data_IF_465183302344
#
_entry.id   IF_465183302344
#
_cell.length_a   1.000
_cell.length_b   1.000
_cell.length_c   1.000
_cell.angle_alpha   90.00
_cell.angle_beta   90.00
_cell.angle_gamma   90.00
#
_symmetry.space_group_name_H-M   'P 1'
#
loop_
_entity.id
_entity.type
_entity.pdbx_description
1 polymer ?
#
# COMPACT_ATOMS: atom_id res chain seq x y z
N UNK A 1 -27.71 -29.01 40.67
CA UNK A 1 -26.94 -28.79 39.17
C UNK A 1 -27.90 -27.89 38.55
N UNK A 2 -29.43 -27.82 38.39
CA UNK A 2 -30.23 -27.03 37.67
C UNK A 2 -29.85 -25.28 37.77
N UNK A 3 -29.57 -24.97 39.14
CA UNK A 3 -29.33 -23.48 39.74
C UNK A 3 -28.15 -23.40 39.18
N UNK A 4 -27.13 -24.53 39.01
CA UNK A 4 -25.93 -23.79 38.30
C UNK A 4 -25.47 -23.37 37.06
N UNK A 5 -26.76 -24.67 36.31
CA UNK A 5 -26.46 -24.29 35.00
C UNK A 5 -27.19 -22.95 34.61
N UNK A 6 -28.42 -22.86 35.00
CA UNK A 6 -29.42 -21.43 35.36
C UNK A 6 -28.09 -19.69 35.28
N UNK A 7 -27.57 -20.02 36.50
CA UNK A 7 -26.69 -18.82 37.09
C UNK A 7 -25.84 -19.31 35.88
N UNK A 8 -24.89 -19.64 35.17
CA UNK A 8 -23.65 -19.85 34.55
C UNK A 8 -24.76 -19.20 32.91
N UNK A 9 -26.21 -19.81 32.44
CA UNK A 9 -26.51 -18.91 31.76
C UNK A 9 -27.03 -17.49 31.46
N UNK A 10 -27.46 -17.46 32.37
CA UNK A 10 -27.80 -15.70 32.79
C UNK A 10 -26.48 -14.81 32.65
N UNK A 11 -25.39 -15.83 33.87
CA UNK A 11 -24.27 -14.59 33.31
C UNK A 11 -23.38 -14.82 31.85
N UNK A 12 -23.30 -15.91 31.00
CA UNK A 12 -23.32 -15.71 29.81
C UNK A 12 -24.16 -14.90 29.08
N UNK A 13 -25.10 -14.88 28.82
CA UNK A 13 -26.11 -13.51 28.72
C UNK A 13 -26.13 -11.99 28.67
N UNK A 14 -25.51 -11.87 30.06
CA UNK A 14 -25.13 -10.87 30.88
C UNK A 14 -23.93 -10.33 30.85
N UNK A 15 -22.90 -11.41 30.45
CA UNK A 15 -21.53 -10.50 30.23
C UNK A 15 -21.02 -10.58 28.90
N UNK A 16 -21.44 -10.60 28.15
CA UNK A 16 -21.12 -10.09 26.82
C UNK A 16 -21.02 -8.63 26.89
N UNK A 17 -19.70 -8.12 27.45
CA UNK A 17 -19.15 -7.12 26.54
C UNK A 17 -18.88 -6.74 25.25
N UNK A 18 -19.72 -5.91 24.81
CA UNK A 18 -19.04 -6.07 23.03
C UNK A 18 -17.61 -5.08 22.99
N UNK A 19 -16.27 -6.21 22.84
CA UNK A 19 -15.19 -5.31 23.35
C UNK A 19 -14.77 -5.19 22.33
N UNK A 20 -15.23 -3.87 21.78
CA UNK A 20 -14.46 -2.62 20.47
C UNK A 20 -12.99 -2.85 20.27
N UNK A 21 -12.41 -3.45 19.55
CA UNK A 21 -10.76 -3.29 18.92
C UNK A 21 -11.11 -1.78 18.40
N UNK A 22 -9.98 -0.83 18.57
CA UNK A 22 -9.47 0.42 18.04
C UNK A 22 -9.00 -0.13 16.67
N UNK A 23 -9.98 0.48 15.92
CA UNK A 23 -9.67 0.33 13.94
C UNK A 23 -9.48 1.79 13.35
N UNK A 24 -8.55 1.48 12.43
CA UNK A 24 -8.75 2.67 11.60
C UNK A 24 -8.38 2.40 10.05
N UNK A 25 -8.57 3.23 9.08
CA UNK A 25 -8.85 3.16 7.80
C UNK A 25 -6.98 3.28 7.39
N UNK A 26 -6.59 2.53 6.60
CA UNK A 26 -5.42 2.61 6.40
C UNK A 26 -4.97 3.56 4.53
N UNK A 27 -4.09 4.69 4.52
CA UNK A 27 -3.92 5.47 3.18
C UNK A 27 -3.24 4.60 2.38
N UNK A 28 -3.40 4.78 1.02
CA UNK A 28 -2.88 4.28 -0.21
C UNK A 28 -1.31 5.15 0.25
N UNK A 29 -0.12 4.46 -0.33
CA UNK A 29 1.05 4.61 -0.20
C UNK A 29 1.59 6.15 -1.21
N UNK A 30 0.79 6.28 -1.77
CA UNK A 30 0.58 7.41 -2.88
C UNK A 30 -0.16 8.37 -2.17
N UNK A 31 -1.23 8.43 -0.88
CA UNK A 31 -1.34 9.75 -0.31
C UNK A 31 -0.60 9.69 0.71
N UNK A 32 0.34 8.81 1.66
CA UNK A 32 1.28 8.97 2.15
C UNK A 32 2.60 9.93 1.84
N UNK A 33 3.17 9.78 0.50
CA UNK A 33 3.63 10.41 0.45
C UNK A 33 3.52 11.64 -0.50
N UNK A 34 2.44 12.00 -0.70
CA UNK A 34 2.18 12.69 -1.68
C UNK A 34 1.56 14.32 0.34
N UNK A 35 1.32 13.67 0.96
CA UNK A 35 0.82 14.53 1.89
C UNK A 35 2.24 14.66 3.25
N UNK A 36 2.93 14.25 2.90
CA UNK A 36 4.00 14.14 3.88
C UNK A 36 5.05 15.56 3.31
N UNK A 37 5.44 16.41 4.10
CA UNK A 37 6.35 17.88 3.59
C UNK A 37 7.45 17.15 3.66
N UNK A 38 8.22 16.13 4.37
CA UNK A 38 9.95 15.10 4.16
C UNK A 38 9.48 14.18 4.17
N UNK A 39 11.67 13.96 3.63
CA UNK A 39 11.24 12.53 3.55
C UNK A 39 12.50 12.28 4.07
N UNK A 40 12.60 12.01 5.18
CA UNK A 40 14.49 11.19 5.92
C UNK A 40 14.77 9.93 6.78
N UNK A 41 15.63 10.00 6.77
CA UNK A 41 16.42 8.60 7.46
C UNK A 41 16.86 9.44 9.08
N UNK A 42 16.82 8.30 9.64
CA UNK A 42 16.33 8.69 11.54
C UNK A 42 17.04 7.69 12.10
N UNK A 43 17.61 7.87 13.29
CA UNK A 43 17.90 7.05 14.34
C UNK A 43 17.01 7.08 15.38
N UNK A 44 15.75 6.27 15.48
CA UNK A 44 14.75 6.03 17.00
C UNK A 44 15.63 6.00 18.25
N UNK A 45 15.26 6.98 18.97
CA UNK A 45 16.67 7.04 20.38
C UNK A 45 15.04 6.86 21.60
N UNK A 46 13.84 6.92 21.38
CA UNK A 46 12.95 6.61 22.37
C UNK A 46 11.65 5.97 21.91
N UNK A 47 10.89 5.63 21.63
CA UNK A 47 9.53 5.12 21.89
C UNK A 47 8.88 5.16 22.47
N UNK A 48 7.65 5.88 23.45
CA UNK A 48 6.34 5.54 24.03
C UNK A 48 5.29 5.54 23.28
N UNK A 49 4.36 3.98 23.57
CA UNK A 49 3.61 4.00 22.39
C UNK A 49 2.18 5.46 22.45
N UNK A 50 2.36 5.98 24.26
CA UNK A 50 0.95 7.27 23.49
C UNK A 50 2.08 8.13 23.72
N UNK A 51 3.48 8.57 24.16
CA UNK A 51 3.76 9.61 23.27
C UNK A 51 4.54 9.83 22.63
N UNK A 52 4.76 8.92 21.71
CA UNK A 52 5.55 8.92 20.29
C UNK A 52 7.04 8.49 20.36
N UNK A 53 7.87 9.29 19.45
CA UNK A 53 8.84 8.60 19.19
C UNK A 53 10.13 10.32 19.38
N UNK A 54 10.52 9.93 19.64
CA UNK A 54 12.39 10.75 19.47
C UNK A 54 13.48 10.31 18.98
N UNK A 55 13.32 11.00 17.84
CA UNK A 55 14.49 10.24 16.47
C UNK A 55 15.18 11.24 16.04
N UNK A 56 17.09 10.73 15.99
CA UNK A 56 18.00 11.73 15.51
C UNK A 56 17.69 11.96 13.77
N UNK A 57 17.93 12.58 13.29
CA UNK A 57 17.97 12.62 11.78
C UNK A 57 19.29 12.73 11.33
N UNK A 58 19.87 11.50 10.86
CA UNK A 58 20.99 11.27 10.00
C UNK A 58 20.98 11.76 8.82
N UNK A 59 19.88 11.83 8.03
CA UNK A 59 19.95 12.37 6.49
C UNK A 59 18.44 12.53 6.08
N UNK A 60 18.56 14.18 5.51
CA UNK A 60 17.35 14.11 4.67
C UNK A 60 17.45 13.95 3.24
N UNK A 61 16.65 12.82 2.72
CA UNK A 61 16.25 12.42 1.18
C UNK A 61 15.54 12.73 0.40
N UNK A 62 15.13 14.04 0.61
CA UNK A 62 13.78 14.80 0.15
C UNK A 62 14.74 16.28 -0.60
N UNK A 63 15.55 16.52 -0.30
CA UNK A 63 16.79 17.58 -0.34
C UNK A 63 16.44 18.25 0.47
N UNK A 64 15.78 18.65 1.76
CA UNK A 64 15.72 19.66 2.54
C UNK A 64 16.70 19.44 3.55
N UNK A 65 16.94 20.55 3.93
CA UNK A 65 18.05 20.49 5.31
C UNK A 65 17.73 20.34 6.44
N UNK A 66 16.44 19.26 6.42
CA UNK A 66 16.48 19.23 8.46
C UNK A 66 17.34 18.02 8.97
N UNK A 67 18.08 18.60 10.38
CA UNK A 67 18.56 17.94 10.82
C UNK A 67 18.38 18.31 12.87
N UNK A 68 19.11 17.55 13.32
CA UNK A 68 18.71 17.44 15.07
C UNK A 68 18.17 16.44 15.19
N UNK A 69 17.18 16.71 16.66
CA UNK A 69 16.73 15.93 17.60
C UNK A 69 15.19 16.02 17.11
N UNK A 70 13.95 15.08 16.67
CA UNK A 70 12.73 15.55 16.49
C UNK A 70 11.93 14.87 17.21
N UNK A 71 10.47 15.06 17.49
CA UNK A 71 9.72 14.56 17.75
C UNK A 71 8.55 14.40 17.20
N UNK A 72 8.19 12.97 17.03
CA UNK A 72 7.20 12.57 16.17
C UNK A 72 6.18 12.05 17.52
N UNK A 73 4.82 12.72 17.55
CA UNK A 73 3.48 12.18 18.22
C UNK A 73 2.21 12.50 17.67
N UNK A 74 2.07 12.45 16.20
CA UNK A 74 0.75 12.36 15.89
C UNK A 74 1.01 12.13 14.65
N UNK A 75 -0.95 11.61 13.86
CA UNK A 75 -0.67 10.69 12.88
C UNK A 75 -1.76 11.82 11.95
N UNK A 76 -1.20 11.80 10.33
CA UNK A 76 -2.04 12.95 9.57
C UNK A 76 -3.05 12.45 9.21
N UNK A 77 -3.18 11.05 9.22
CA UNK A 77 -4.10 10.10 8.15
C UNK A 77 -4.87 9.46 8.50
N UNK A 78 -4.71 9.39 10.39
CA UNK A 78 -5.44 8.76 11.39
C UNK A 78 -6.72 8.79 11.15
N UNK A 79 -7.47 7.76 10.18
CA UNK A 79 -9.45 7.87 10.39
C UNK A 79 -9.89 6.58 10.99
N UNK A 80 -10.31 6.83 12.23
CA UNK A 80 -10.77 6.24 13.18
C UNK A 80 -12.52 5.07 12.73
N UNK A 81 -12.50 3.76 12.64
CA UNK A 81 -13.46 3.16 11.85
C UNK A 81 -14.12 2.83 13.38
N UNK A 82 -13.22 2.32 14.42
CA UNK A 82 -14.38 1.81 15.36
C UNK A 82 -13.00 2.04 16.91
N UNK A 83 -13.52 2.52 18.08
CA UNK A 83 -13.12 2.63 19.25
C UNK A 83 -12.88 1.84 20.55
N UNK A 84 -11.74 1.85 21.27
CA UNK A 84 -12.45 0.52 22.21
C UNK A 84 -12.06 1.95 23.44
N UNK A 85 -12.78 1.71 24.99
CA UNK A 85 -12.23 2.41 25.86
C UNK A 85 -11.39 1.82 26.73
N UNK A 86 -10.38 2.09 26.22
CA UNK A 86 -8.78 2.11 26.95
C UNK A 86 -7.65 2.74 26.52
N UNK A 87 -7.64 2.34 24.69
CA UNK A 87 -5.84 2.33 24.31
C UNK A 87 -6.28 3.55 22.67
N UNK A 88 -5.57 4.54 22.46
CA UNK A 88 -5.77 4.97 21.59
C UNK A 88 -4.58 3.96 20.28
N UNK A 89 -4.77 4.85 19.01
CA UNK A 89 -3.34 4.43 18.39
C UNK A 89 -1.76 4.89 18.62
N UNK A 90 -1.31 3.62 19.11
CA UNK A 90 0.26 3.74 19.42
C UNK A 90 1.27 3.64 18.59
N UNK A 91 2.53 4.20 18.53
CA UNK A 91 3.77 4.15 18.65
C UNK A 91 4.43 2.94 18.85
N UNK A 92 4.57 1.87 18.33
CA UNK A 92 5.19 0.87 17.97
C UNK A 92 6.99 0.58 17.26
N UNK A 93 7.66 1.10 17.27
CA UNK A 93 9.41 1.24 17.45
C UNK A 93 10.37 0.35 18.13
N UNK A 94 9.95 -0.30 19.03
CA UNK A 94 10.68 -1.53 19.49
C UNK A 94 11.34 -2.19 19.05
N UNK A 95 12.82 -2.27 18.87
CA UNK A 95 13.60 -2.59 18.23
C UNK A 95 14.25 -2.39 16.93
N UNK A 96 13.64 -1.00 16.37
CA UNK A 96 13.99 -0.77 15.44
C UNK A 96 14.65 0.54 15.32
N UNK A 97 16.11 0.76 15.29
CA UNK A 97 17.18 1.89 15.51
C UNK A 97 17.34 2.64 14.26
N UNK A 98 16.66 2.12 13.35
CA UNK A 98 17.08 3.14 11.91
C UNK A 98 15.34 3.07 11.21
N UNK A 99 14.94 3.95 11.08
CA UNK A 99 13.86 4.03 10.27
C UNK A 99 14.15 5.08 8.80
N UNK A 100 13.42 5.32 7.92
CA UNK A 100 13.19 6.03 7.35
C UNK A 100 11.49 6.62 7.66
N UNK A 101 11.22 8.52 7.32
CA UNK A 101 10.25 8.58 7.72
C UNK A 101 9.57 9.93 6.53
N UNK A 102 8.07 9.15 6.34
CA UNK A 102 7.58 10.22 5.46
C UNK A 102 6.67 11.47 6.59
N UNK A 103 7.03 12.74 7.05
CA UNK A 103 6.79 13.33 7.97
C UNK A 103 5.95 14.40 7.49
N UNK A 104 5.00 14.80 8.42
CA UNK A 104 4.20 15.97 8.32
C UNK A 104 4.70 16.83 9.63
N UNK A 105 4.42 18.17 8.99
CA UNK A 105 4.52 18.90 10.31
C UNK A 105 3.59 19.45 10.81
N UNK A 106 3.29 19.70 12.15
CA UNK A 106 2.05 19.29 12.93
C UNK A 106 1.83 20.77 13.71
N UNK A 107 0.47 21.52 13.95
CA UNK A 107 0.54 22.66 14.26
C UNK A 107 1.11 22.65 15.62
N UNK A 108 1.74 22.26 16.55
CA UNK A 108 2.32 22.26 17.91
C UNK A 108 4.14 22.14 17.36
N UNK A 109 4.18 21.94 16.32
CA UNK A 109 5.61 22.38 16.09
C UNK A 109 6.43 20.92 15.68
N UNK A 110 5.72 19.73 16.19
CA UNK A 110 6.20 18.69 16.23
C UNK A 110 5.93 17.76 14.88
N UNK A 111 6.36 16.55 14.72
CA UNK A 111 5.79 15.85 13.51
C UNK A 111 5.15 15.09 13.68
N UNK A 112 4.39 14.50 12.16
CA UNK A 112 3.27 13.11 12.40
C UNK A 112 3.83 12.49 11.51
N UNK A 113 3.37 11.17 11.54
CA UNK A 113 3.60 9.93 10.03
C UNK A 113 2.25 9.92 10.04
N UNK A 114 1.94 9.20 8.95
CA UNK A 114 0.44 8.61 8.41
C UNK A 114 -0.17 8.14 9.33
N UNK A 115 -0.14 7.23 9.54
CA UNK A 115 -0.87 6.00 10.60
C UNK A 115 0.10 5.16 11.55
N UNK A 116 -0.70 4.30 12.73
CA UNK A 116 0.57 3.57 13.19
C UNK A 116 1.28 2.48 12.62
N UNK A 117 0.75 2.26 11.14
CA UNK A 117 1.34 1.43 10.62
C UNK A 117 2.24 1.96 9.01
N UNK A 118 1.74 3.11 8.53
CA UNK A 118 2.35 3.80 7.52
C UNK A 118 2.84 5.05 8.15
N UNK A 119 4.17 5.35 6.86
CA UNK A 119 4.71 6.55 7.08
C UNK A 119 6.08 6.44 7.47
N UNK A 120 6.31 4.94 7.63
CA UNK A 120 7.58 4.90 7.56
C UNK A 120 8.06 3.53 7.32
N UNK A 121 9.48 3.31 7.26
CA UNK A 121 10.29 2.15 6.36
C UNK A 121 11.33 1.46 7.52
N UNK A 122 11.24 0.23 8.13
CA UNK A 122 12.17 -0.05 9.24
C UNK A 122 13.64 -0.57 8.40
N UNK A 123 14.87 -0.30 8.80
CA UNK A 123 16.18 -1.03 8.31
C UNK A 123 16.65 -1.99 8.85
N UNK A 124 17.25 -3.22 8.17
CA UNK A 124 17.41 -4.27 8.86
C UNK A 124 18.05 -4.73 8.07
N UNK A 125 19.80 -5.78 8.53
CA UNK A 125 20.82 -6.08 7.85
C UNK A 125 20.97 -5.70 6.67
N UNK A 126 20.99 -3.94 6.49
CA UNK A 126 21.17 -3.63 5.17
C UNK A 126 19.88 -3.46 3.95
N UNK A 127 18.65 -4.45 4.47
CA UNK A 127 17.66 -4.09 3.66
C UNK A 127 16.82 -3.20 4.59
N UNK A 128 15.88 -2.72 3.76
CA UNK A 128 14.34 -1.94 4.39
C UNK A 128 13.20 -2.31 4.14
N UNK A 129 12.50 -2.22 5.36
CA UNK A 129 11.47 -3.37 4.86
C UNK A 129 10.07 -2.11 4.86
N UNK A 130 9.61 -1.71 3.54
CA UNK A 130 8.82 -0.55 3.35
C UNK A 130 7.95 -1.20 2.55
N UNK A 131 6.80 0.16 2.19
CA UNK A 131 5.64 0.10 1.72
C UNK A 131 5.63 0.86 0.33
N UNK A 132 5.32 -0.06 -0.71
CA UNK A 132 5.24 1.11 -1.79
C UNK A 132 3.28 0.74 -2.53
N UNK A 133 2.84 -0.25 -1.99
CA UNK A 133 1.19 0.03 -2.36
C UNK A 133 0.22 0.42 -1.30
N UNK A 134 0.56 -0.47 0.07
CA UNK A 134 -0.35 -0.22 0.97
C UNK A 134 0.09 -1.33 1.95
N UNK A 135 0.33 -0.72 3.46
CA UNK A 135 0.85 -0.90 4.49
C UNK A 135 1.16 -1.86 5.13
N UNK A 136 0.08 -3.27 5.07
CA UNK A 136 0.01 -4.32 5.00
C UNK A 136 0.77 -5.02 4.17
N UNK A 137 1.34 -4.74 2.94
CA UNK A 137 2.43 -5.52 1.92
C UNK A 137 3.41 -4.55 2.16
N UNK A 138 4.82 -5.15 2.39
CA UNK A 138 5.96 -4.42 2.47
C UNK A 138 6.85 -5.23 2.21
N UNK A 139 8.16 -4.80 0.96
CA UNK A 139 9.25 -5.39 0.58
C UNK A 139 10.06 -5.23 1.00
N UNK A 140 10.76 -6.24 2.10
CA UNK A 140 11.91 -5.89 1.95
C UNK A 140 13.08 -5.89 0.94
N UNK A 141 13.87 -4.92 0.74
CA UNK A 141 14.53 -4.44 -0.26
C UNK A 141 15.99 -3.79 0.05
N UNK A 142 17.27 -4.33 -1.20
CA UNK A 142 18.10 -3.83 -0.54
C UNK A 142 18.41 -1.94 -0.12
N UNK A 143 18.80 -1.40 0.75
CA UNK A 143 19.02 -0.22 0.66
C UNK A 143 19.21 0.73 -0.42
N UNK A 144 20.42 0.59 -1.07
CA UNK A 144 20.97 0.76 -2.29
C UNK A 144 19.75 0.64 -3.39
N UNK A 145 18.77 0.10 -3.43
CA UNK A 145 17.45 0.30 -4.21
C UNK A 145 16.08 0.80 -3.47
N UNK A 146 15.99 0.46 -2.33
CA UNK A 146 15.10 1.70 -1.70
C UNK A 146 14.87 2.89 -1.88
N UNK A 147 16.12 3.67 -1.36
CA UNK A 147 16.98 4.76 -1.32
C UNK A 147 16.70 5.78 -2.65
N UNK A 148 16.93 5.19 -3.82
CA UNK A 148 16.92 5.67 -5.00
C UNK A 148 15.30 5.81 -5.63
N UNK A 149 14.73 4.69 -5.67
CA UNK A 149 13.62 4.36 -6.20
C UNK A 149 12.66 5.41 -5.04
N UNK A 150 12.61 4.97 -3.68
CA UNK A 150 11.35 6.20 -3.27
C UNK A 150 11.71 7.67 -3.23
N UNK A 151 13.17 7.64 -3.01
CA UNK A 151 13.08 8.90 -3.38
C UNK A 151 12.57 9.75 -4.73
N UNK A 152 12.69 8.99 -5.37
CA UNK A 152 12.33 9.47 -7.28
C UNK A 152 10.68 9.59 -6.72
N UNK A 153 10.05 8.55 -6.32
CA UNK A 153 8.78 8.63 -5.91
C UNK A 153 7.94 10.09 -5.20
N UNK A 154 8.77 9.93 -4.30
CA UNK A 154 8.61 11.19 -3.74
C UNK A 154 8.88 12.83 -4.18
N UNK A 155 9.96 12.75 -4.80
CA UNK A 155 10.45 13.86 -5.64
C UNK A 155 9.29 14.17 -6.96
N UNK A 156 8.85 13.10 -7.61
CA UNK A 156 7.52 13.23 -8.50
C UNK A 156 6.64 13.46 -8.00
N UNK A 157 5.77 13.35 -6.84
CA UNK A 157 4.84 13.82 -5.83
C UNK A 157 5.20 15.04 -5.78
N UNK A 158 6.30 15.92 -5.36
CA UNK A 158 6.22 16.96 -4.99
C UNK A 158 6.65 18.07 -6.27
N UNK A 159 6.77 17.55 -7.36
CA UNK A 159 7.03 18.49 -8.52
C UNK A 159 8.70 18.74 -8.64
N UNK A 160 9.46 17.94 -8.26
CA UNK A 160 10.74 17.70 -8.42
C UNK A 160 11.14 17.02 -8.94
N UNK A 161 12.66 17.13 -9.48
CA UNK A 161 13.63 16.17 -10.81
C UNK A 161 13.81 14.85 -10.13
N UNK A 162 13.94 13.65 -10.74
CA UNK A 162 14.70 12.45 -10.40
C UNK A 162 15.45 11.95 -11.34
N UNK A 163 16.50 11.01 -10.94
CA UNK A 163 17.20 10.57 -11.35
C UNK A 163 16.49 9.58 -12.38
N UNK A 164 15.93 9.87 -13.57
CA UNK A 164 14.85 9.26 -14.95
C UNK A 164 16.12 7.87 -15.25
N UNK A 165 17.52 7.97 -15.45
CA UNK A 165 18.36 7.10 -15.64
C UNK A 165 18.73 5.74 -14.98
N UNK A 166 18.97 5.82 -14.26
CA UNK A 166 18.88 4.74 -12.58
C UNK A 166 17.26 4.28 -12.44
N UNK A 167 16.36 4.99 -12.88
CA UNK A 167 14.92 4.36 -12.66
C UNK A 167 14.56 3.45 -14.02
N UNK A 168 15.28 3.65 -14.96
CA UNK A 168 14.69 3.27 -16.05
C UNK A 168 15.77 1.84 -16.38
N UNK A 169 16.81 1.72 -15.68
CA UNK A 169 18.06 0.85 -15.42
C UNK A 169 17.11 0.05 -15.26
N UNK A 170 17.33 0.23 -13.74
CA UNK A 170 16.27 -0.86 -12.39
C UNK A 170 15.08 -1.23 -13.04
N UNK A 171 14.42 -0.82 -13.80
CA UNK A 171 12.87 -1.25 -14.00
C UNK A 171 13.06 -1.96 -14.89
N UNK A 172 13.87 -2.00 -15.97
CA UNK A 172 14.08 -3.16 -17.24
C UNK A 172 14.87 -4.32 -17.03
N UNK A 173 15.81 -3.98 -15.88
CA UNK A 173 16.81 -5.45 -15.19
C UNK A 173 16.02 -6.05 -14.61
N UNK A 174 14.73 -5.57 -13.56
CA UNK A 174 14.37 -6.04 -12.61
C UNK A 174 12.97 -6.85 -13.63
N UNK A 175 12.29 -6.30 -14.42
CA UNK A 175 11.14 -6.67 -15.60
C UNK A 175 11.65 -7.52 -16.89
N UNK A 176 13.18 -8.12 -17.07
CA UNK A 176 13.32 -8.58 -17.55
C UNK A 176 13.26 -10.10 -17.71
N UNK A 177 13.33 -10.28 -16.57
CA UNK A 177 13.28 -11.42 -15.48
C UNK A 177 11.60 -12.20 -15.64
N UNK A 178 11.60 -13.04 -16.02
CA UNK A 178 10.35 -14.07 -15.86
C UNK A 178 9.67 -13.83 -14.30
N UNK A 179 8.52 -13.62 -13.89
CA UNK A 179 7.73 -13.29 -12.79
C UNK A 179 8.14 -14.62 -11.79
N UNK A 180 8.86 -13.86 -10.80
CA UNK A 180 9.57 -14.67 -9.72
C UNK A 180 8.30 -15.56 -8.48
N UNK A 181 8.27 -16.29 -8.32
CA UNK A 181 8.06 -17.42 -7.32
C UNK A 181 7.90 -16.83 -6.09
N UNK A 182 6.88 -16.56 -5.19
CA UNK A 182 6.81 -16.33 -4.05
C UNK A 182 7.41 -17.64 -2.90
N UNK A 183 8.67 -17.95 -3.01
CA UNK A 183 9.23 -18.87 -2.39
C UNK A 183 10.62 -18.75 -1.87
N UNK A 184 11.83 -19.27 -1.29
CA UNK A 184 12.63 -18.86 -0.59
C UNK A 184 13.30 -18.48 -1.42
N UNK A 185 13.56 -18.91 -2.36
CA UNK A 185 14.64 -18.75 -3.25
C UNK A 185 14.58 -17.57 -4.63
N UNK A 186 13.07 -17.45 -4.35
CA UNK A 186 12.79 -16.42 -5.36
C UNK A 186 11.93 -14.97 -4.69
N UNK A 187 11.97 -14.97 -3.66
CA UNK A 187 11.77 -14.15 -2.59
C UNK A 187 12.15 -12.33 -2.32
N UNK A 188 13.25 -13.00 -3.01
CA UNK A 188 14.17 -11.12 -3.42
C UNK A 188 13.82 -10.54 -4.34
N UNK A 189 13.96 -12.05 -5.25
CA UNK A 189 13.60 -11.43 -6.77
C UNK A 189 12.17 -10.52 -6.97
N UNK A 190 11.15 -11.23 -6.52
CA UNK A 190 10.28 -10.81 -6.59
C UNK A 190 9.60 -9.40 -5.79
N UNK A 191 10.33 -9.21 -4.53
CA UNK A 191 10.35 -7.49 -4.12
C UNK A 191 10.89 -6.92 -4.95
N UNK A 192 11.95 -7.24 -5.59
CA UNK A 192 12.48 -6.04 -6.97
C UNK A 192 11.73 -6.33 -7.85
N UNK A 193 10.66 -6.81 -8.14
CA UNK A 193 9.97 -7.04 -9.10
C UNK A 193 8.72 -6.09 -8.78
N UNK A 194 8.07 -6.44 -7.91
CA UNK A 194 6.98 -5.64 -7.10
C UNK A 194 7.65 -4.09 -6.84
N UNK A 195 8.67 -3.72 -6.38
CA UNK A 195 9.04 -2.33 -6.04
C UNK A 195 9.49 -1.60 -7.72
N UNK A 196 9.59 -2.56 -8.84
CA UNK A 196 10.00 -1.79 -10.48
C UNK A 196 8.29 -1.89 -10.73
N UNK A 197 7.70 -2.32 -10.65
CA UNK A 197 5.93 -2.05 -11.20
C UNK A 197 5.22 -0.90 -10.30
N UNK A 198 5.35 -0.95 -8.93
CA UNK A 198 4.64 -0.23 -7.98
C UNK A 198 5.42 1.77 -8.18
N UNK A 199 7.17 1.47 -8.65
CA UNK A 199 7.74 2.55 -9.30
C UNK A 199 7.07 3.17 -10.67
N UNK A 200 6.83 2.33 -11.62
CA UNK A 200 6.29 2.40 -12.65
C UNK A 200 5.27 3.18 -12.81
N UNK A 201 4.26 2.38 -11.66
CA UNK A 201 2.81 3.28 -11.58
C UNK A 201 3.24 4.86 -11.04
N UNK A 202 3.61 4.69 -10.03
CA UNK A 202 4.48 6.47 -9.00
C UNK A 202 4.71 7.06 -9.87
N UNK A 203 5.64 6.93 -10.75
CA UNK A 203 6.65 7.44 -11.88
C UNK A 203 5.78 8.27 -12.89
N UNK A 204 4.49 7.71 -12.92
CA UNK A 204 4.06 7.58 -14.47
C UNK A 204 4.51 6.91 -15.52
N UNK A 205 5.36 6.17 -15.59
CA UNK A 205 6.04 5.77 -16.61
C UNK A 205 5.27 4.86 -17.66
N UNK A 206 5.60 5.46 -18.92
CA UNK A 206 5.08 4.18 -19.80
C UNK A 206 5.76 3.30 -20.96
N UNK A 207 6.86 3.41 -21.02
CA UNK A 207 8.17 2.72 -21.92
C UNK A 207 8.33 1.48 -21.74
N UNK A 208 7.28 0.64 -20.59
CA UNK A 208 7.75 -0.56 -20.50
C UNK A 208 6.42 -1.73 -19.94
N UNK A 209 5.63 -1.41 -21.18
CA UNK A 209 4.98 -1.78 -21.46
C UNK A 209 5.04 -3.47 -21.49
N UNK A 210 5.53 -4.22 -22.78
CA UNK A 210 5.89 -5.34 -22.66
C UNK A 210 6.61 -5.94 -21.59
N UNK A 211 7.25 -5.29 -20.75
CA UNK A 211 7.90 -5.87 -19.91
C UNK A 211 7.10 -6.10 -18.48
N UNK A 212 5.58 -5.54 -19.09
CA UNK A 212 4.55 -5.39 -17.94
C UNK A 212 3.65 -6.58 -17.85
N UNK A 213 3.87 -6.92 -19.28
CA UNK A 213 3.00 -8.07 -19.31
C UNK A 213 2.57 -9.49 -18.97
N UNK A 214 4.12 -10.03 -18.78
CA UNK A 214 4.23 -11.19 -17.87
C UNK A 214 4.00 -11.25 -17.03
N UNK A 215 4.34 -10.68 -16.08
CA UNK A 215 3.33 -10.21 -14.41
C UNK A 215 1.82 -9.71 -14.52
N UNK A 216 1.35 -9.34 -15.92
CA UNK A 216 -0.27 -9.25 -15.28
C UNK A 216 -1.10 -10.40 -16.28
N UNK A 217 -0.12 -11.22 -16.37
CA UNK A 217 -0.64 -12.88 -16.76
C UNK A 217 -0.38 -13.96 -15.75
N UNK A 218 0.32 -13.39 -14.61
CA UNK A 218 0.89 -14.69 -13.61
C UNK A 218 -0.20 -14.73 -12.84
N UNK A 219 -1.16 -15.71 -13.12
CA UNK A 219 -1.76 -16.36 -12.50
C UNK A 219 -1.78 -17.09 -11.45
N UNK A 220 -0.94 -17.54 -10.91
CA UNK A 220 0.13 -18.10 -9.58
C UNK A 220 0.77 -17.41 -8.77
N UNK A 221 0.20 -15.87 -9.17
CA UNK A 221 1.07 -14.85 -8.34
C UNK A 221 -0.15 -13.39 -8.56
N UNK A 222 -0.94 -13.26 -7.84
CA UNK A 222 -2.23 -11.86 -7.61
C UNK A 222 -1.57 -10.93 -7.63
N UNK A 223 -0.25 -11.05 -6.54
CA UNK A 223 0.43 -9.82 -6.13
C UNK A 223 1.32 -9.08 -7.19
N UNK A 224 2.15 -9.79 -7.72
CA UNK A 224 2.84 -9.65 -9.12
C UNK A 224 1.17 -9.05 -10.54
N UNK A 225 0.24 -9.42 -10.54
CA UNK A 225 -0.82 -8.92 -11.00
C UNK A 225 -1.10 -8.04 -10.70
N UNK A 226 -1.89 -7.47 -9.62
CA UNK A 226 -1.78 -6.84 -8.42
C UNK A 226 -0.79 -4.88 -9.14
N UNK A 227 0.63 -5.41 -9.20
CA UNK A 227 1.21 -4.43 -9.43
C UNK A 227 1.04 -3.97 -10.95
N UNK A 228 1.38 -4.98 -11.21
CA UNK A 228 1.37 -5.07 -12.95
C UNK A 228 -0.15 -4.21 -13.20
N UNK A 229 -1.16 -4.22 -12.93
CA UNK A 229 -2.61 -3.56 -13.33
C UNK A 229 -2.07 -2.24 -12.44
N UNK A 230 -1.66 -2.04 -11.79
CA UNK A 230 -1.23 -0.41 -11.58
C UNK A 230 -0.56 0.17 -12.21
N UNK A 231 0.56 -0.58 -12.69
CA UNK A 231 1.66 0.08 -13.73
C UNK A 231 0.80 0.46 -15.02
N UNK A 232 0.11 -0.38 -15.58
CA UNK A 232 -0.71 0.24 -16.91
C UNK A 232 -1.27 1.04 -16.10
N UNK A 233 -1.16 2.20 -15.92
CA UNK A 233 -2.25 3.24 -15.53
C UNK A 233 -1.72 4.37 -15.95
N UNK A 234 -0.43 4.25 -16.68
CA UNK A 234 0.05 5.10 -17.37
C UNK A 234 0.42 5.07 -19.12
N UNK A 235 -0.22 3.73 -19.19
CA UNK A 235 0.08 3.26 -20.58
C UNK A 235 -1.68 3.06 -21.04
N UNK A 236 -2.03 4.21 -21.18
CA UNK A 236 -3.64 4.75 -22.02
C UNK A 236 -3.56 3.79 -23.62
N UNK A 237 -3.17 2.83 -24.00
CA UNK A 237 -3.48 2.34 -25.27
C UNK A 237 -4.21 1.38 -25.69
N UNK A 238 -4.97 1.49 -26.76
CA UNK A 238 -6.09 0.56 -26.82
C UNK A 238 -5.22 -1.11 -26.55
N UNK A 239 -4.25 -1.45 -26.76
CA UNK A 239 -3.83 -2.72 -26.47
C UNK A 239 -3.70 -3.11 -24.62
N UNK A 240 -3.49 -1.87 -24.04
CA UNK A 240 -3.63 -2.06 -22.32
C UNK A 240 -4.55 -1.86 -22.32
N UNK A 241 -5.63 -1.25 -22.62
CA UNK A 241 -7.09 -1.47 -22.32
C UNK A 241 -7.89 -2.94 -22.42
N UNK A 242 -7.39 -3.83 -23.52
CA UNK A 242 -8.14 -5.38 -23.90
C UNK A 242 -7.43 -6.13 -23.10
N UNK A 243 -5.88 -5.71 -22.80
CA UNK A 243 -5.11 -6.74 -21.45
C UNK A 243 -6.00 -6.35 -20.35
N UNK A 244 -6.15 -5.08 -20.12
CA UNK A 244 -7.44 -4.54 -18.55
C UNK A 244 -8.54 -5.43 -18.98
N UNK A 245 -9.24 -5.37 -19.35
CA UNK A 245 -10.44 -6.30 -20.30
C UNK A 245 -10.56 -7.60 -20.49
N UNK A 246 -9.05 -8.30 -20.60
CA UNK A 246 -9.05 -9.88 -20.94
C UNK A 246 -9.03 -10.20 -19.47
N UNK A 247 -8.09 -9.28 -18.20
CA UNK A 247 -8.12 -9.85 -16.65
C UNK A 247 -9.86 -9.89 -16.23
N UNK A 248 -9.96 -8.96 -16.19
CA UNK A 248 -11.69 -8.71 -16.08
C UNK A 248 -12.37 -10.08 -16.58
N UNK A 249 -12.23 -10.63 -17.42
CA UNK A 249 -13.17 -11.55 -18.37
C UNK A 249 -12.58 -12.94 -17.75
N UNK A 250 -11.06 -13.19 -17.31
CA UNK A 250 -10.54 -14.51 -16.90
C UNK A 250 -10.94 -14.48 -15.47
N UNK A 251 -11.72 -16.37 -15.51
CA UNK A 251 -12.70 -16.62 -14.45
C UNK A 251 -11.36 -17.30 -13.63
N UNK A 252 -9.82 -17.33 -13.97
CA UNK A 252 -8.92 -18.02 -12.98
C UNK A 252 -8.23 -16.70 -12.18
N UNK A 253 -8.32 -15.32 -12.44
CA UNK A 253 -8.25 -14.28 -12.06
C UNK A 253 -8.71 -14.01 -10.76
N UNK A 254 -8.27 -13.70 -9.96
CA UNK A 254 -8.65 -13.59 -8.14
C UNK A 254 -9.45 -12.07 -8.75
N UNK A 255 -10.55 -12.02 -7.54
CA UNK A 255 -11.67 -10.53 -7.37
C UNK A 255 -10.64 -9.25 -7.05
N UNK A 256 -9.41 -9.23 -6.71
CA UNK A 256 -8.66 -8.10 -5.83
C UNK A 256 -8.06 -7.53 -7.66
N UNK A 257 -6.83 -8.52 -7.95
CA UNK A 257 -6.63 -7.95 -9.03
C UNK A 257 -7.84 -7.32 -10.60
N UNK A 258 -8.50 -8.07 -10.38
CA UNK A 258 -9.96 -7.23 -11.05
C UNK A 258 -10.63 -5.99 -10.43
N UNK A 259 -10.61 -5.93 -10.02
CA UNK A 259 -10.72 -4.79 -9.02
C UNK A 259 -9.82 -3.54 -9.14
N UNK A 260 -8.60 -3.93 -8.83
CA UNK A 260 -7.62 -3.06 -9.65
C UNK A 260 -7.51 -2.40 -10.80
N UNK A 261 -7.66 -3.53 -12.24
CA UNK A 261 -7.74 -3.20 -13.40
C UNK A 261 -9.24 -2.34 -14.20
N UNK A 262 -10.32 -2.69 -12.98
CA UNK A 262 -11.15 -1.51 -12.86
C UNK A 262 -10.50 -0.26 -12.87
N UNK A 263 -10.05 0.28 -11.71
CA UNK A 263 -9.77 1.56 -11.06
C UNK A 263 -8.81 2.35 -12.28
N UNK A 264 -7.63 1.38 -12.83
CA UNK A 264 -7.00 1.09 -13.80
C UNK A 264 -7.44 1.95 -15.12
N UNK A 265 -8.62 0.97 -15.82
CA UNK A 265 -9.33 1.40 -16.43
C UNK A 265 -10.11 2.84 -16.01
N UNK A 266 -10.54 3.00 -14.98
CA UNK A 266 -11.34 4.73 -14.59
C UNK A 266 -10.03 5.44 -14.75
N UNK A 267 -9.10 5.00 -14.38
CA UNK A 267 -8.00 6.35 -15.03
C UNK A 267 -8.37 6.76 -16.46
N UNK A 268 -8.16 6.24 -17.18
CA UNK A 268 -8.51 6.61 -18.79
C UNK A 268 -9.57 6.87 -19.32
N UNK A 269 -10.70 6.86 -18.56
CA UNK A 269 -11.65 7.64 -19.13
C UNK A 269 -12.59 6.93 -20.74
N UNK A 270 -12.57 5.22 -20.46
CA UNK A 270 -12.72 4.50 -21.59
C UNK A 270 -13.86 4.79 -22.02
N UNK A 271 -14.91 5.43 -22.89
CA UNK A 271 -16.14 5.68 -22.90
C UNK A 271 -16.50 5.02 -24.05
N UNK A 272 -15.12 4.16 -25.00
CA UNK A 272 -15.39 3.30 -26.07
C UNK A 272 -15.47 1.73 -25.53
N UNK A 273 -15.18 1.83 -24.48
CA UNK A 273 -15.16 0.11 -23.36
C UNK A 273 -16.60 0.23 -22.84
N UNK A 274 -17.71 1.36 -22.90
CA UNK A 274 -19.22 1.39 -22.38
C UNK A 274 -19.45 -0.08 -22.05
N UNK A 275 -20.26 -0.42 -23.24
CA UNK A 275 -21.19 -1.40 -23.41
C UNK A 275 -20.40 -2.92 -22.66
N UNK A 276 -18.88 -2.91 -23.23
CA UNK A 276 -18.63 -4.00 -22.77
C UNK A 276 -18.43 -4.39 -21.18
N UNK A 277 -18.23 -3.00 -20.87
CA UNK A 277 -18.16 -2.97 -19.17
C UNK A 277 -19.41 -3.06 -18.37
N UNK A 278 -20.76 -2.73 -18.54
CA UNK A 278 -22.30 -2.89 -18.65
C UNK A 278 -22.07 -4.83 -18.60
N UNK A 279 -21.63 -5.27 -19.82
CA UNK A 279 -21.56 -6.55 -20.03
C UNK A 279 -21.12 -7.52 -18.63
N UNK A 280 -19.60 -6.97 -18.88
CA UNK A 280 -19.13 -7.51 -17.21
C UNK A 280 -19.89 -7.22 -15.82
N UNK A 281 -20.76 -6.10 -15.80
CA UNK A 281 -20.61 -6.04 -14.93
C UNK A 281 -22.13 -6.61 -14.10
N UNK A 282 -22.76 -7.16 -15.40
CA UNK A 282 -24.23 -7.83 -15.10
C UNK A 282 -23.51 -9.61 -14.23
N UNK A 283 -22.04 -9.84 -14.57
CA UNK A 283 -21.72 -11.35 -13.99
C UNK A 283 -20.60 -10.81 -13.37
N UNK A 284 -20.16 -9.74 -12.80
CA UNK A 284 -19.74 -9.32 -11.55
C UNK A 284 -19.91 -9.90 -10.52
N UNK A 285 -18.71 -10.27 -9.62
CA UNK A 285 -18.75 -11.00 -8.07
C UNK A 285 -19.09 -9.81 -7.49
N UNK A 286 -20.19 -10.07 -6.71
CA UNK A 286 -20.19 -9.60 -5.18
C UNK A 286 -19.55 -9.90 -4.19
N UNK A 287 -18.74 -10.73 -4.35
CA UNK A 287 -17.58 -10.92 -3.34
C UNK A 287 -17.05 -9.55 -2.29
N UNK A 288 -16.44 -10.04 -1.34
CA UNK A 288 -15.84 -9.13 -0.23
C UNK A 288 -13.82 -9.47 -0.72
N UNK A 289 -13.47 -8.61 -1.78
CA UNK A 289 -12.39 -9.03 -1.67
C UNK A 289 -11.02 -8.05 -1.24
N UNK A 290 -9.92 -8.23 -1.04
CA UNK A 290 -9.07 -7.27 -0.55
C UNK A 290 -7.63 -8.07 -0.76
N UNK A 291 -6.67 -7.18 0.48
CA UNK A 291 -5.01 -7.83 0.22
C UNK A 291 -4.34 -9.33 0.32
N UNK A 292 -5.64 -10.27 0.48
CA UNK A 292 -5.49 -11.45 0.98
C UNK A 292 -4.50 -11.29 2.38
N UNK A 293 -5.51 -12.36 3.51
CA UNK A 293 -4.58 -11.83 4.78
C UNK A 293 -5.05 -10.94 5.69
N UNK A 294 -6.43 -10.40 5.31
CA UNK A 294 -7.08 -9.35 5.98
C UNK A 294 -7.83 -9.77 7.29
N UNK A 295 -7.52 -11.43 7.63
CA UNK A 295 -7.96 -11.63 8.66
C UNK A 295 -7.03 -11.60 10.27
N UNK A 296 -5.79 -10.75 9.47
CA UNK A 296 -4.74 -10.96 10.57
C UNK A 296 -4.36 -9.34 11.50
N UNK A 297 -4.46 -8.32 10.98
CA UNK A 297 -4.35 -6.97 11.57
C UNK A 297 -6.10 -6.71 11.64
N UNK A 298 -6.05 -6.99 12.98
CA UNK A 298 -8.16 -6.75 13.36
C UNK A 298 -7.95 -5.33 13.46
N UNK A 299 -6.76 -4.57 13.29
CA UNK A 299 -6.82 -2.98 13.72
C UNK A 299 -7.43 -2.05 12.22
N UNK A 300 -6.82 -3.23 11.23
CA UNK A 300 -7.12 -1.80 9.71
C UNK A 300 -8.41 -2.26 9.08
N UNK A 301 -9.40 -1.18 8.68
CA UNK A 301 -10.84 -1.54 8.80
C UNK A 301 -11.10 -0.79 7.08
N UNK A 302 -9.42 -1.08 6.40
CA UNK A 302 -9.88 -0.17 4.48
C UNK A 302 -10.94 -0.94 4.25
N UNK A 303 -11.92 -0.56 3.72
CA UNK A 303 -12.80 -1.03 2.81
C UNK A 303 -12.35 -1.15 1.53
N UNK A 304 -12.23 -2.07 0.58
CA UNK A 304 -12.02 -2.53 -0.64
C UNK A 304 -13.44 -2.84 -1.62
N UNK A 305 -13.81 -1.88 -2.11
CA UNK A 305 -15.08 -2.40 -3.45
C UNK A 305 -15.14 -3.51 -3.73
N UNK A 306 -15.91 -4.30 -3.61
CA UNK A 306 -16.23 -5.59 -4.49
C UNK A 306 -15.58 -5.09 -6.14
N UNK A 307 -15.70 -6.50 -6.74
CA UNK A 307 -15.88 -5.61 -8.81
C UNK A 307 -17.33 -5.79 -9.37
N UNK A 308 -18.05 -5.94 -8.49
CA UNK A 308 -19.41 -5.35 -9.02
C UNK A 308 -19.87 -3.61 -8.81
N UNK A 309 -19.00 -3.72 -7.63
CA UNK A 309 -19.26 -1.98 -6.96
C UNK A 309 -18.36 -1.58 -7.53
N UNK A 310 -17.15 -2.02 -8.00
CA UNK A 310 -16.33 -0.94 -8.66
C UNK A 310 -16.18 -0.59 -9.98
N UNK A 311 -17.04 -1.69 -11.00
CA UNK A 311 -17.65 -1.50 -12.28
C UNK A 311 -19.08 -0.44 -12.21
N UNK A 312 -19.77 -1.13 -11.72
CA UNK A 312 -21.06 -0.28 -11.50
C UNK A 312 -20.41 1.40 -11.09
N UNK A 313 -19.41 1.49 -10.43
CA UNK A 313 -19.10 3.21 -10.15
C UNK A 313 -18.64 3.59 -11.28
N UNK A 314 -17.59 3.20 -12.25
CA UNK A 314 -16.69 3.00 -13.40
C UNK A 314 -18.06 3.90 -14.34
N UNK A 315 -18.70 2.40 -14.60
CA UNK A 315 -19.98 2.78 -15.81
C UNK A 315 -20.93 3.90 -15.66
N UNK A 316 -21.16 3.98 -14.57
CA UNK A 316 -21.73 5.25 -14.04
C UNK A 316 -21.20 6.69 -14.47
N UNK A 317 -20.08 6.85 -14.60
CA UNK A 317 -18.94 7.75 -14.70
C UNK A 317 -19.06 8.01 -16.46
N UNK A 318 -18.95 7.08 -17.37
CA UNK A 318 -19.00 7.03 -18.45
C UNK A 318 -20.28 7.59 -19.56
#
# INVERSE_FOLDING_TARGET
MRLIFTTLFILSLFGSRSVFALTWNEPWHEQVVKNADFFVLTKVTSSDPDKGVIATIIRSLDGSNLSGTITINDFYQLDICSSSDGHGPEFHFERTDTCYFFLKKNTAGAYSIATPTSGFAAVWKKNVRATYRHSYHQASVPQVVYEPTMTAIFRKYHGQDFDRAYIDGFIKKSLALAPAKIDEEGMDTFFLQHVALETMFHLSLSSNYILTLPFLHDTSNFHAQLSAARALTSINTPESKQQLLALLNDQATEDFPKTVAVWTLASYNPKELKTDLERLLKKASDEKTGFGGNIMDPRVCTNIPTVKDALAKLTAQL
#
